data_IF_599313780282
#
_entry.id   IF_599313780282
#
_cell.length_a   1.000
_cell.length_b   1.000
_cell.length_c   1.000
_cell.angle_alpha   90.00
_cell.angle_beta   90.00
_cell.angle_gamma   90.00
#
_symmetry.space_group_name_H-M   'P 1'
#
loop_
_entity.id
_entity.type
_entity.pdbx_description
1 polymer ?
#
# COMPACT_ATOMS: atom_id res chain seq x y z
N UNK A 1 -17.41 -2.91 8.39
CA UNK A 1 -16.38 -3.59 9.04
C UNK A 1 -15.01 -2.67 9.48
N UNK A 2 -14.11 -2.59 10.00
CA UNK A 2 -12.73 -1.91 10.81
C UNK A 2 -11.76 -3.01 10.62
N UNK A 3 -10.95 -3.09 9.13
CA UNK A 3 -9.73 -3.48 8.99
C UNK A 3 -8.47 -2.39 9.51
N UNK A 4 -7.68 -3.02 9.95
CA UNK A 4 -6.32 -2.35 10.19
C UNK A 4 -5.12 -3.02 10.02
N UNK A 5 -4.43 -2.37 9.30
CA UNK A 5 -3.43 -3.32 9.09
C UNK A 5 -1.82 -2.04 10.03
N UNK A 6 -0.95 -3.05 9.88
CA UNK A 6 0.56 -2.84 10.43
C UNK A 6 1.15 -3.62 9.90
N UNK A 7 2.53 -2.81 9.52
CA UNK A 7 3.56 -3.49 8.80
C UNK A 7 4.69 -3.74 9.87
N UNK A 8 5.46 -4.63 10.12
CA UNK A 8 5.82 -5.58 11.13
C UNK A 8 6.89 -6.83 10.78
N UNK A 9 8.20 -6.49 10.92
CA UNK A 9 9.51 -7.05 9.99
C UNK A 9 9.23 -7.16 8.61
N UNK A 10 8.94 -5.98 8.08
CA UNK A 10 9.18 -5.89 6.15
C UNK A 10 7.38 -6.51 5.52
N UNK A 11 6.64 -6.91 6.27
CA UNK A 11 5.58 -7.91 6.09
C UNK A 11 4.49 -6.78 6.61
N UNK A 12 3.07 -7.15 5.84
CA UNK A 12 2.01 -6.94 6.15
C UNK A 12 1.42 -7.39 6.97
N UNK A 13 0.62 -7.10 8.39
CA UNK A 13 -0.03 -7.77 9.61
C UNK A 13 -1.21 -7.15 9.16
N UNK A 14 -2.92 -7.96 8.44
CA UNK A 14 -3.56 -7.35 8.28
C UNK A 14 -4.91 -7.80 9.64
N UNK A 15 -5.77 -7.13 10.43
CA UNK A 15 -7.14 -7.34 11.92
C UNK A 15 -7.88 -6.66 11.53
N UNK A 16 -9.04 -7.95 11.35
CA UNK A 16 -10.09 -7.16 11.38
C UNK A 16 -10.53 -7.53 12.74
N UNK A 17 -11.55 -6.46 13.14
CA UNK A 17 -11.52 -6.47 14.54
C UNK A 17 -11.08 -6.35 15.20
N UNK A 18 -9.66 -6.03 15.38
CA UNK A 18 -8.38 -6.47 15.99
C UNK A 18 -7.76 -8.17 16.44
N UNK A 19 -8.62 -8.98 15.55
CA UNK A 19 -7.80 -9.96 15.87
C UNK A 19 -7.16 -10.30 14.15
N UNK A 20 -6.10 -11.22 14.34
CA UNK A 20 -5.11 -10.83 13.45
C UNK A 20 -5.54 -12.26 12.44
N UNK A 21 -5.88 -11.18 11.15
CA UNK A 21 -6.66 -12.75 10.09
C UNK A 21 -4.95 -13.17 9.26
N UNK A 22 -3.97 -12.80 8.64
CA UNK A 22 -3.26 -13.25 7.63
C UNK A 22 -1.71 -11.89 8.10
N UNK A 23 -0.91 -12.49 7.19
CA UNK A 23 0.46 -12.07 6.80
C UNK A 23 0.85 -12.06 5.43
N UNK A 24 1.42 -10.87 4.77
CA UNK A 24 1.72 -11.03 3.51
C UNK A 24 2.23 -9.64 2.88
N UNK A 25 3.08 -10.00 1.95
CA UNK A 25 4.08 -8.76 1.04
C UNK A 25 4.96 -9.47 1.89
N UNK A 26 6.05 -8.57 1.25
CA UNK A 26 7.48 -8.85 1.28
C UNK A 26 8.84 -7.38 1.17
N UNK A 27 9.23 -7.52 2.22
CA UNK A 27 10.14 -5.89 2.32
C UNK A 27 9.61 -4.79 2.48
N UNK A 28 8.03 -4.79 2.99
CA UNK A 28 7.12 -3.44 3.35
C UNK A 28 8.01 -2.55 4.27
N UNK A 29 8.01 -1.26 3.95
CA UNK A 29 8.29 -0.33 4.45
C UNK A 29 7.16 0.31 4.75
N UNK A 30 6.24 0.59 3.97
CA UNK A 30 4.86 1.22 4.37
C UNK A 30 3.81 0.86 3.75
N UNK A 31 2.88 1.03 4.54
CA UNK A 31 1.26 0.71 3.43
C UNK A 31 -0.09 1.36 4.46
N UNK A 32 -0.76 1.28 3.83
CA UNK A 32 -1.79 1.68 4.35
C UNK A 32 -3.54 1.34 3.62
N UNK A 33 -4.48 1.40 3.79
CA UNK A 33 -6.03 0.44 3.80
C UNK A 33 -7.63 1.48 3.50
N UNK A 34 -7.96 1.08 1.81
CA UNK A 34 -9.32 2.08 2.34
C UNK A 34 -10.49 0.65 2.92
N UNK A 35 -9.78 -0.41 3.15
CA UNK A 35 -10.47 -1.35 4.27
C UNK A 35 -11.20 -1.94 2.66
N UNK A 36 -10.87 -2.17 1.24
CA UNK A 36 -11.09 -3.21 0.32
C UNK A 36 -9.64 -3.33 -0.35
N UNK A 37 -8.74 -2.23 -0.39
CA UNK A 37 -7.44 -2.69 -1.04
C UNK A 37 -5.88 -2.47 0.00
N UNK A 38 -5.18 -3.00 -0.09
CA UNK A 38 -3.88 -2.49 0.46
C UNK A 38 -2.89 -2.04 -0.37
N UNK A 39 -2.32 -0.90 -0.38
CA UNK A 39 -1.52 -0.66 -0.64
C UNK A 39 -0.04 -0.40 0.12
N UNK A 40 0.95 -0.74 -0.51
CA UNK A 40 2.07 -0.69 0.33
C UNK A 40 3.32 -0.76 -0.51
N UNK A 41 4.58 0.23 -0.16
CA UNK A 41 5.62 0.45 -0.27
C UNK A 41 6.61 -0.37 -0.19
N UNK A 42 7.45 -1.03 -1.14
CA UNK A 42 8.55 -2.18 -0.87
C UNK A 42 9.43 -1.08 -0.71
N UNK A 43 10.66 -2.10 -0.28
CA UNK A 43 12.06 -1.24 -0.05
C UNK A 43 12.99 -0.72 -1.12
N UNK A 44 12.60 -1.85 -1.98
CA UNK A 44 13.34 -1.18 -3.10
C UNK A 44 12.12 0.25 -3.81
N UNK A 45 11.32 1.26 -3.41
CA UNK A 45 10.67 2.02 -3.58
C UNK A 45 9.54 1.27 -4.84
N UNK A 46 8.97 0.53 -4.98
CA UNK A 46 7.81 -0.02 -5.48
C UNK A 46 6.41 -0.19 -4.75
N UNK A 47 5.21 0.03 -5.56
CA UNK A 47 4.12 0.24 -4.76
C UNK A 47 3.97 -1.27 -5.14
N UNK A 48 2.46 -2.01 -4.59
CA UNK A 48 2.08 -3.15 -4.62
C UNK A 48 0.51 -3.11 -3.74
N UNK A 49 -0.21 -3.69 -4.91
CA UNK A 49 -1.69 -3.41 -4.14
C UNK A 49 -1.77 -4.72 -3.90
N UNK A 50 -2.49 -5.25 -3.10
CA UNK A 50 -3.05 -6.44 -2.64
C UNK A 50 -4.41 -6.26 -1.99
N UNK A 51 -5.72 -7.51 -2.70
CA UNK A 51 -6.65 -7.57 -2.24
C UNK A 51 -7.02 -8.92 -1.67
N UNK A 52 -7.72 -8.44 -0.09
CA UNK A 52 -7.84 -9.86 0.82
C UNK A 52 -6.67 -10.75 0.82
N UNK A 53 -5.22 -10.01 1.08
CA UNK A 53 -3.98 -10.63 1.22
C UNK A 53 -3.12 -11.31 0.19
N UNK A 54 -3.55 -11.16 -1.06
CA UNK A 54 -3.41 -11.38 -2.66
C UNK A 54 -2.96 -10.67 -3.36
N UNK A 55 -1.46 -10.38 -4.05
CA UNK A 55 -1.00 -9.35 -4.44
C UNK A 55 -1.78 -9.46 -6.51
N UNK A 56 -2.08 -8.46 -6.27
CA UNK A 56 -2.94 -7.78 -7.81
C UNK A 56 -2.28 -7.09 -8.45
N UNK A 57 -1.13 -6.31 -7.93
CA UNK A 57 -0.66 -5.90 -9.42
C UNK A 57 1.17 -4.79 -8.32
N UNK A 58 2.06 -4.08 -9.38
CA UNK A 58 3.03 -4.01 -8.42
C UNK A 58 3.40 -2.33 -10.12
N UNK A 59 3.61 -1.16 -9.17
CA UNK A 59 4.20 -0.27 -9.92
C UNK A 59 4.61 0.97 -9.56
N UNK A 60 4.92 2.15 -10.13
CA UNK A 60 5.35 3.26 -9.21
C UNK A 60 7.38 2.70 -9.19
N UNK A 61 7.76 4.21 -9.24
CA UNK A 61 9.24 4.11 -8.51
C UNK A 61 10.06 4.99 -7.53
N UNK A 62 10.81 4.93 -6.84
CA UNK A 62 11.25 6.06 -5.53
C UNK A 62 9.93 5.95 -4.72
N UNK A 63 9.18 4.95 -4.15
CA UNK A 63 7.94 5.29 -3.65
C UNK A 63 9.06 4.85 -2.40
N UNK A 64 8.70 6.13 -1.04
CA UNK A 64 9.20 6.33 0.36
C UNK A 64 7.37 6.06 1.25
N UNK A 65 6.70 6.07 0.69
CA UNK A 65 5.43 6.43 1.64
C UNK A 65 4.37 6.23 0.58
N UNK A 66 3.11 5.76 1.04
CA UNK A 66 1.49 5.80 0.65
C UNK A 66 0.41 6.30 1.50
N UNK A 67 -0.89 6.53 0.62
CA UNK A 67 -1.96 6.74 1.40
C UNK A 67 -2.89 6.34 0.66
N UNK A 68 -3.51 5.38 0.74
CA UNK A 68 -5.26 5.08 -0.18
C UNK A 68 -6.68 5.69 0.34
N UNK A 69 -7.37 5.95 -0.48
CA UNK A 69 -8.58 6.36 -0.12
C UNK A 69 -10.18 6.43 -1.36
N UNK A 70 -10.58 5.37 -0.98
CA UNK A 70 -11.66 5.51 -2.42
C UNK A 70 -11.20 5.06 -3.77
N UNK A 71 -9.93 3.97 -3.24
CA UNK A 71 -8.79 3.27 -4.62
C UNK A 71 -8.19 4.32 -5.32
N UNK A 72 -8.08 5.65 -4.97
CA UNK A 72 -7.06 6.53 -5.37
C UNK A 72 -5.99 6.19 -4.31
N UNK A 73 -4.78 5.72 -4.99
CA UNK A 73 -3.40 5.83 -4.24
C UNK A 73 -2.38 6.91 -4.35
N UNK A 74 -2.00 7.68 -3.28
CA UNK A 74 -1.24 8.79 -3.35
C UNK A 74 0.00 8.20 -2.83
N UNK A 75 1.01 8.20 -3.74
CA UNK A 75 2.40 7.90 -3.74
C UNK A 75 3.42 8.99 -3.11
N UNK A 76 3.86 9.07 -2.20
CA UNK A 76 4.82 9.78 -1.65
C UNK A 76 6.42 9.54 -2.38
N UNK A 77 7.10 9.96 -3.25
CA UNK A 77 8.27 9.53 -4.04
C UNK A 77 9.49 10.01 -2.82
N UNK A 78 10.68 9.35 -3.03
CA UNK A 78 12.00 10.33 -2.54
C UNK A 78 11.88 11.58 -3.21
N UNK A 79 11.70 12.37 -3.92
CA UNK A 79 12.03 13.39 -4.73
C UNK A 79 11.08 14.31 -4.16
N UNK A 80 10.51 14.08 -3.15
CA UNK A 80 9.10 15.26 -2.45
C UNK A 80 7.80 15.27 -3.44
N UNK A 81 7.94 14.36 -4.64
CA UNK A 81 6.74 14.46 -5.22
C UNK A 81 5.78 13.89 -4.67
N UNK A 82 4.35 13.83 -5.01
CA UNK A 82 3.29 13.06 -4.83
C UNK A 82 3.12 12.65 -6.17
N UNK A 83 2.89 10.83 -6.40
CA UNK A 83 1.80 10.94 -7.65
C UNK A 83 0.95 10.49 -7.22
N UNK A 84 -0.55 10.70 -7.84
CA UNK A 84 -1.64 9.81 -7.63
C UNK A 84 -2.15 8.73 -9.01
N UNK A 85 -1.98 7.23 -8.17
CA UNK A 85 -2.85 6.61 -9.17
C UNK A 85 -3.76 6.20 -9.06
N UNK A 86 -4.20 5.41 -10.02
CA UNK A 86 -5.80 4.47 -9.47
C UNK A 86 -6.01 3.54 -10.69
N UNK A 87 -6.41 2.32 -9.60
CA UNK A 87 -6.10 1.22 -10.86
C UNK A 87 -4.66 1.07 -10.98
N UNK A 88 -3.65 1.55 -10.40
CA UNK A 88 -2.32 1.34 -11.39
C UNK A 88 -2.17 2.38 -11.84
N UNK A 89 -2.73 3.16 -12.75
CA UNK A 89 -2.57 3.86 -13.41
C UNK A 89 -2.35 5.65 -13.28
N UNK A 90 -0.97 5.94 -13.46
CA UNK A 90 -0.62 6.91 -13.17
C UNK A 90 -1.46 8.11 -13.68
N UNK A 91 -2.36 9.26 -12.41
CA UNK A 91 -3.42 10.16 -12.75
C UNK A 91 -2.57 11.69 -13.01
N UNK A 92 -2.11 11.85 -11.60
CA UNK A 92 -1.25 13.38 -11.48
C UNK A 92 0.16 13.29 -10.71
N UNK A 93 0.94 14.19 -10.80
CA UNK A 93 2.02 14.33 -10.02
C UNK A 93 1.89 15.51 -9.79
N UNK A 94 1.77 15.94 -8.15
CA UNK A 94 2.29 17.08 -7.79
C UNK A 94 3.51 17.50 -7.31
#
# INVERSE_FOLDING_TARGET
MAVVIKVVNGKIQEYENGIHKRTYGSNIVAADTDGHIVAAVTANGKVEEFENGSHKRTYGSNAINVQISGGVVAVTTSKDKVEEYKNGIHKRTY
#
